data_IF_314193322424
#
_entry.id   IF_314193322424
#
_cell.length_a   1.000
_cell.length_b   1.000
_cell.length_c   1.000
_cell.angle_alpha   90.00
_cell.angle_beta   90.00
_cell.angle_gamma   90.00
#
_symmetry.space_group_name_H-M   'P 1'
#
loop_
_entity.id
_entity.type
_entity.pdbx_description
1 polymer ?
2 non-polymer ?
3 non-polymer ?
4 non-polymer ?
5 non-polymer ?
6 non-polymer ?
7 water ?
#
# COMPACT_ATOMS: atom_id res chain seq x y z
N UNK A 39 17.67 17.64 5.14
CA UNK A 39 17.14 16.23 5.04
C UNK A 39 15.64 16.20 4.90
N UNK A 40 15.07 15.01 4.67
CA UNK A 40 13.62 14.91 4.50
C UNK A 40 12.84 15.13 5.78
N UNK A 41 11.67 15.72 5.65
CA UNK A 41 10.75 15.92 6.77
C UNK A 41 10.32 14.59 7.40
N UNK A 42 10.11 13.59 6.55
CA UNK A 42 9.59 12.28 6.94
C UNK A 42 10.47 11.21 6.27
N UNK A 43 11.66 10.94 6.82
CA UNK A 43 12.57 9.97 6.20
C UNK A 43 11.99 8.57 5.98
N UNK A 44 11.06 8.17 6.84
CA UNK A 44 10.41 6.87 6.78
C UNK A 44 9.64 6.58 5.51
N UNK A 45 9.26 7.64 4.78
CA UNK A 45 8.58 7.49 3.50
C UNK A 45 9.46 7.84 2.31
N UNK A 46 10.77 7.76 2.50
CA UNK A 46 11.73 8.01 1.42
C UNK A 46 11.78 6.92 0.35
N UNK A 47 11.27 5.74 0.70
CA UNK A 47 11.20 4.62 -0.24
C UNK A 47 9.98 4.74 -1.15
N UNK A 48 10.20 4.72 -2.46
CA UNK A 48 9.10 4.81 -3.43
C UNK A 48 8.14 3.63 -3.27
N UNK A 49 8.68 2.45 -3.00
CA UNK A 49 7.87 1.25 -2.79
C UNK A 49 6.93 1.40 -1.59
N UNK A 50 7.44 1.90 -0.47
CA UNK A 50 6.58 2.16 0.70
C UNK A 50 5.50 3.19 0.36
N UNK A 51 5.87 4.24 -0.37
CA UNK A 51 4.89 5.25 -0.77
C UNK A 51 3.81 4.61 -1.65
N UNK A 52 4.19 3.74 -2.58
CA UNK A 52 3.21 3.10 -3.45
C UNK A 52 2.25 2.22 -2.65
N UNK A 53 2.80 1.48 -1.68
CA UNK A 53 1.98 0.61 -0.83
C UNK A 53 0.90 1.39 -0.08
N UNK A 54 1.18 2.66 0.23
CA UNK A 54 0.27 3.49 1.00
C UNK A 54 -1.02 3.80 0.25
N UNK A 55 -1.01 3.65 -1.08
CA UNK A 55 -2.16 3.93 -1.94
C UNK A 55 -3.14 2.75 -2.11
N UNK A 56 -3.06 1.75 -1.24
CA UNK A 56 -3.89 0.55 -1.42
C UNK A 56 -5.39 0.85 -1.48
N UNK A 57 -5.83 1.89 -0.78
CA UNK A 57 -7.24 2.28 -0.77
C UNK A 57 -7.46 3.67 -1.39
N UNK A 58 -6.59 4.03 -2.34
CA UNK A 58 -6.72 5.29 -3.09
C UNK A 58 -8.05 5.30 -3.86
N UNK A 59 -8.84 6.38 -3.73
CA UNK A 59 -10.14 6.47 -4.39
C UNK A 59 -10.17 6.92 -5.86
N UNK A 60 -9.01 7.28 -6.42
CA UNK A 60 -8.95 7.87 -7.76
C UNK A 60 -7.92 7.19 -8.68
N UNK A 61 -7.93 5.86 -8.68
CA UNK A 61 -6.89 5.11 -9.41
C UNK A 61 -6.84 5.44 -10.90
N UNK A 62 -8.01 5.47 -11.55
CA UNK A 62 -8.07 5.79 -12.99
C UNK A 62 -7.72 7.26 -13.27
N UNK A 63 -8.11 8.14 -12.36
CA UNK A 63 -7.99 9.59 -12.56
C UNK A 63 -6.58 10.11 -12.33
N UNK A 64 -5.93 9.61 -11.28
CA UNK A 64 -4.56 9.99 -10.94
C UNK A 64 -3.83 8.75 -10.43
N UNK A 65 -2.99 8.12 -11.27
CA UNK A 65 -2.35 6.86 -10.89
C UNK A 65 -1.46 6.91 -9.66
N UNK A 66 -1.67 5.99 -8.70
CA UNK A 66 -0.75 5.84 -7.57
C UNK A 66 0.73 5.73 -7.97
N UNK A 67 1.01 5.04 -9.06
CA UNK A 67 2.39 4.91 -9.56
C UNK A 67 3.04 6.28 -9.76
N UNK A 68 2.29 7.21 -10.35
CA UNK A 68 2.82 8.55 -10.61
C UNK A 68 2.91 9.35 -9.32
N UNK A 69 1.91 9.24 -8.46
CA UNK A 69 1.93 9.94 -7.17
C UNK A 69 3.14 9.53 -6.33
N UNK A 70 3.35 8.22 -6.19
CA UNK A 70 4.49 7.70 -5.40
C UNK A 70 5.82 8.12 -6.02
N UNK A 71 5.94 8.04 -7.34
CA UNK A 71 7.17 8.44 -8.03
C UNK A 71 7.50 9.91 -7.76
N UNK A 72 6.46 10.74 -7.63
CA UNK A 72 6.62 12.17 -7.40
C UNK A 72 6.81 12.55 -5.92
N UNK A 73 6.99 11.54 -5.06
CA UNK A 73 7.33 11.77 -3.65
C UNK A 73 6.18 11.70 -2.67
N UNK A 74 4.97 11.46 -3.19
CA UNK A 74 3.76 11.52 -2.37
C UNK A 74 3.35 10.17 -1.80
N UNK A 75 2.84 10.20 -0.57
CA UNK A 75 2.16 9.03 0.02
C UNK A 75 0.73 9.43 0.35
N UNK A 76 -0.16 8.44 0.40
CA UNK A 76 -1.57 8.65 0.77
C UNK A 76 -1.72 8.74 2.29
N UNK A 77 -2.37 9.79 2.78
CA UNK A 77 -2.62 9.91 4.22
C UNK A 77 -3.66 8.91 4.71
N UNK A 78 -4.50 8.42 3.79
CA UNK A 78 -5.57 7.50 4.14
C UNK A 78 -6.91 8.20 4.27
N UNK A 79 -6.90 9.53 4.26
CA UNK A 79 -8.13 10.32 4.37
C UNK A 79 -8.45 10.99 3.04
N UNK A 80 -9.64 10.72 2.53
CA UNK A 80 -10.09 11.25 1.23
C UNK A 80 -9.01 11.07 0.17
N UNK A 81 -8.70 12.11 -0.60
CA UNK A 81 -7.63 12.07 -1.60
C UNK A 81 -6.41 12.89 -1.17
N UNK A 82 -6.21 13.03 0.15
CA UNK A 82 -5.11 13.82 0.68
C UNK A 82 -3.80 13.04 0.60
N UNK A 83 -2.79 13.65 0.00
CA UNK A 83 -1.45 13.07 -0.07
C UNK A 83 -0.44 14.06 0.48
N UNK A 84 0.75 13.58 0.80
CA UNK A 84 1.82 14.42 1.32
C UNK A 84 3.18 13.98 0.78
N UNK A 85 4.05 14.96 0.51
CA UNK A 85 5.41 14.66 0.09
C UNK A 85 6.28 14.31 1.29
N UNK A 86 7.03 13.22 1.20
CA UNK A 86 7.87 12.77 2.31
C UNK A 86 9.00 13.76 2.64
N UNK A 87 9.43 14.53 1.64
CA UNK A 87 10.59 15.40 1.79
C UNK A 87 10.24 16.79 2.32
N UNK A 88 9.35 17.49 1.62
CA UNK A 88 8.93 18.85 2.02
C UNK A 88 7.71 18.88 2.94
N UNK A 89 7.03 17.73 3.05
CA UNK A 89 5.81 17.58 3.90
C UNK A 89 4.63 18.41 3.36
N UNK A 90 4.72 18.82 2.10
CA UNK A 90 3.65 19.57 1.46
C UNK A 90 2.48 18.66 1.19
N UNK A 91 1.27 19.12 1.52
CA UNK A 91 0.05 18.32 1.33
C UNK A 91 -0.75 18.81 0.13
N UNK A 92 -1.37 17.88 -0.59
CA UNK A 92 -2.27 18.21 -1.71
C UNK A 92 -3.53 17.35 -1.67
N UNK A 93 -4.67 17.97 -1.97
CA UNK A 93 -5.96 17.27 -2.02
C UNK A 93 -6.78 17.78 -3.22
N UNK A 94 -8.01 17.31 -3.34
CA UNK A 94 -8.92 17.76 -4.41
C UNK A 94 -8.28 17.60 -5.79
N UNK A 95 -7.74 16.41 -6.01
CA UNK A 95 -7.13 16.05 -7.29
C UNK A 95 -8.18 15.98 -8.38
N UNK A 96 -7.85 16.52 -9.55
CA UNK A 96 -8.72 16.48 -10.72
C UNK A 96 -8.20 15.44 -11.69
N UNK A 97 -9.11 14.84 -12.46
CA UNK A 97 -8.75 13.82 -13.43
C UNK A 97 -7.70 14.38 -14.39
N UNK A 98 -6.63 13.59 -14.59
CA UNK A 98 -5.54 13.98 -15.47
C UNK A 98 -4.48 14.87 -14.85
N UNK A 99 -4.66 15.30 -13.60
CA UNK A 99 -3.62 16.04 -12.87
C UNK A 99 -2.32 15.24 -12.92
N UNK A 100 -1.20 15.95 -13.13
CA UNK A 100 0.10 15.31 -13.16
C UNK A 100 0.81 15.59 -11.83
N UNK A 101 1.06 14.54 -11.03
CA UNK A 101 1.70 14.75 -9.72
C UNK A 101 2.99 15.57 -9.72
N UNK A 102 3.92 15.33 -10.65
CA UNK A 102 5.14 16.14 -10.70
C UNK A 102 4.85 17.62 -10.96
N UNK A 103 3.91 17.90 -11.87
CA UNK A 103 3.52 19.28 -12.19
C UNK A 103 2.93 19.98 -10.97
N UNK A 104 2.03 19.30 -10.27
CA UNK A 104 1.42 19.87 -9.07
C UNK A 104 2.46 20.07 -7.97
N UNK A 105 3.41 19.13 -7.85
CA UNK A 105 4.50 19.26 -6.87
C UNK A 105 5.30 20.55 -7.12
N UNK A 106 5.64 20.80 -8.39
CA UNK A 106 6.41 21.97 -8.78
C UNK A 106 5.62 23.26 -8.70
N UNK A 107 4.32 23.18 -9.02
CA UNK A 107 3.42 24.33 -8.93
C UNK A 107 3.31 24.87 -7.50
N UNK A 108 3.10 23.96 -6.54
CA UNK A 108 2.78 24.34 -5.16
C UNK A 108 3.98 24.38 -4.21
N UNK A 109 4.98 23.54 -4.45
CA UNK A 109 6.15 23.43 -3.58
C UNK A 109 7.45 23.47 -4.38
N UNK A 110 7.69 24.59 -5.09
CA UNK A 110 8.87 24.68 -5.97
C UNK A 110 10.21 24.64 -5.25
N UNK A 111 10.21 24.83 -3.92
CA UNK A 111 11.44 24.79 -3.13
C UNK A 111 11.83 23.42 -2.61
N UNK A 112 11.03 22.40 -2.91
CA UNK A 112 11.31 21.04 -2.44
C UNK A 112 12.60 20.48 -3.04
N UNK A 113 13.50 19.99 -2.20
CA UNK A 113 14.79 19.52 -2.68
C UNK A 113 14.72 18.14 -3.33
N UNK A 114 13.76 17.31 -2.92
CA UNK A 114 13.47 16.06 -3.63
C UNK A 114 13.01 16.34 -5.07
N UNK A 115 12.08 17.27 -5.22
CA UNK A 115 11.66 17.73 -6.55
C UNK A 115 12.84 18.21 -7.38
N UNK A 116 13.68 19.05 -6.79
CA UNK A 116 14.84 19.59 -7.49
C UNK A 116 15.79 18.47 -7.93
N UNK A 117 16.14 17.58 -7.01
CA UNK A 117 17.08 16.50 -7.32
C UNK A 117 16.54 15.59 -8.42
N UNK A 118 15.24 15.31 -8.36
CA UNK A 118 14.59 14.37 -9.28
C UNK A 118 14.37 14.97 -10.68
N UNK A 119 13.89 16.21 -10.73
CA UNK A 119 13.41 16.81 -11.99
C UNK A 119 14.27 17.96 -12.55
N UNK A 120 15.11 18.57 -11.72
CA UNK A 120 16.00 19.63 -12.18
C UNK A 120 15.34 21.00 -12.13
N UNK A 121 16.16 22.04 -12.12
CA UNK A 121 15.67 23.42 -11.97
C UNK A 121 14.89 23.90 -13.19
N UNK A 122 15.31 23.49 -14.38
CA UNK A 122 14.67 23.94 -15.62
C UNK A 122 13.20 23.54 -15.67
N UNK A 123 12.91 22.30 -15.26
CA UNK A 123 11.55 21.80 -15.17
C UNK A 123 10.70 22.66 -14.24
N UNK A 124 11.23 22.95 -13.05
CA UNK A 124 10.51 23.76 -12.06
C UNK A 124 10.27 25.17 -12.59
N UNK A 125 11.30 25.76 -13.18
CA UNK A 125 11.19 27.10 -13.78
C UNK A 125 10.13 27.20 -14.87
N UNK A 126 10.05 26.16 -15.71
CA UNK A 126 9.10 26.16 -16.82
C UNK A 126 7.63 26.10 -16.36
N UNK A 127 7.39 25.41 -15.24
CA UNK A 127 6.05 25.33 -14.66
C UNK A 127 5.62 26.69 -14.08
N UNK A 128 6.59 27.47 -13.59
CA UNK A 128 6.35 28.86 -13.20
C UNK A 128 6.72 29.81 -14.33
N UNK B 39 -15.10 -8.62 -7.81
CA UNK B 39 -13.69 -8.68 -8.31
C UNK B 39 -12.67 -8.55 -7.19
N UNK B 40 -11.38 -8.41 -7.54
CA UNK B 40 -10.35 -8.24 -6.50
C UNK B 40 -10.58 -6.98 -5.66
N UNK B 41 -10.53 -7.13 -4.34
CA UNK B 41 -10.80 -6.04 -3.41
C UNK B 41 -9.78 -4.91 -3.54
N UNK B 42 -8.51 -5.31 -3.62
CA UNK B 42 -7.39 -4.38 -3.62
C UNK B 42 -6.42 -4.79 -4.74
N UNK B 43 -6.79 -4.49 -6.01
CA UNK B 43 -6.04 -4.95 -7.17
C UNK B 43 -4.55 -4.63 -7.12
N UNK B 44 -4.22 -3.43 -6.65
CA UNK B 44 -2.83 -2.99 -6.56
C UNK B 44 -1.97 -3.87 -5.66
N UNK B 45 -2.60 -4.50 -4.68
CA UNK B 45 -1.91 -5.38 -3.74
C UNK B 45 -1.82 -6.83 -4.24
N UNK B 46 -2.06 -7.05 -5.54
CA UNK B 46 -1.81 -8.36 -6.14
C UNK B 46 -0.33 -8.69 -6.25
N UNK B 47 0.52 -7.67 -6.13
CA UNK B 47 1.97 -7.84 -6.09
C UNK B 47 2.40 -8.27 -4.69
N UNK B 48 2.98 -9.46 -4.57
CA UNK B 48 3.51 -9.91 -3.28
C UNK B 48 4.57 -8.95 -2.71
N UNK B 49 5.42 -8.42 -3.58
CA UNK B 49 6.42 -7.43 -3.14
C UNK B 49 5.76 -6.21 -2.46
N UNK B 50 4.68 -5.72 -3.04
CA UNK B 50 3.98 -4.56 -2.47
C UNK B 50 3.27 -4.93 -1.18
N UNK B 51 2.69 -6.12 -1.13
CA UNK B 51 2.11 -6.61 0.12
C UNK B 51 3.17 -6.65 1.21
N UNK B 52 4.35 -7.17 0.89
CA UNK B 52 5.43 -7.23 1.87
C UNK B 52 5.84 -5.83 2.33
N UNK B 53 5.92 -4.87 1.41
CA UNK B 53 6.25 -3.49 1.74
C UNK B 53 5.29 -2.87 2.76
N UNK B 54 4.01 -3.24 2.69
CA UNK B 54 3.00 -2.70 3.62
C UNK B 54 3.30 -3.01 5.10
N UNK B 55 4.14 -4.03 5.34
CA UNK B 55 4.50 -4.42 6.70
C UNK B 55 5.70 -3.65 7.27
N UNK B 56 6.07 -2.53 6.65
CA UNK B 56 7.18 -1.71 7.18
C UNK B 56 6.91 -1.26 8.63
N UNK B 57 5.63 -1.12 8.97
CA UNK B 57 5.22 -0.68 10.31
C UNK B 57 4.43 -1.76 11.06
N UNK B 58 4.70 -3.01 10.74
CA UNK B 58 4.15 -4.15 11.51
C UNK B 58 4.51 -3.99 12.98
N UNK B 59 3.54 -4.20 13.90
CA UNK B 59 3.86 -3.97 15.31
C UNK B 59 5.01 -4.84 15.81
N UNK B 60 5.83 -4.26 16.68
CA UNK B 60 7.00 -4.97 17.23
C UNK B 60 6.55 -6.04 18.24
N UNK B 61 5.28 -5.97 18.66
CA UNK B 61 4.68 -6.96 19.53
C UNK B 61 4.07 -8.15 18.78
N UNK B 62 4.02 -8.09 17.45
CA UNK B 62 3.31 -9.11 16.67
C UNK B 62 4.00 -10.47 16.74
N UNK B 63 3.24 -11.53 16.47
CA UNK B 63 3.71 -12.90 16.72
C UNK B 63 3.81 -13.77 15.46
N UNK B 64 3.50 -13.18 14.31
CA UNK B 64 3.54 -13.88 13.02
C UNK B 64 4.27 -13.00 12.01
N UNK B 65 5.21 -13.56 11.25
CA UNK B 65 6.08 -12.75 10.41
C UNK B 65 5.44 -12.24 9.12
N UNK B 66 5.73 -10.97 8.75
CA UNK B 66 5.30 -10.40 7.48
C UNK B 66 5.53 -11.27 6.24
N UNK B 67 6.69 -11.91 6.14
CA UNK B 67 7.02 -12.75 4.97
C UNK B 67 5.94 -13.79 4.70
N UNK B 68 5.51 -14.50 5.74
CA UNK B 68 4.47 -15.55 5.60
C UNK B 68 3.10 -14.96 5.32
N UNK B 69 2.78 -13.84 5.95
CA UNK B 69 1.49 -13.18 5.75
C UNK B 69 1.34 -12.70 4.30
N UNK B 70 2.36 -12.01 3.78
CA UNK B 70 2.32 -11.52 2.40
C UNK B 70 2.20 -12.69 1.40
N UNK B 71 2.88 -13.79 1.69
CA UNK B 71 2.83 -14.96 0.80
C UNK B 71 1.44 -15.56 0.69
N UNK B 72 0.63 -15.42 1.75
CA UNK B 72 -0.73 -15.95 1.79
C UNK B 72 -1.80 -14.95 1.32
N UNK B 73 -1.37 -13.88 0.65
CA UNK B 73 -2.29 -12.90 0.08
C UNK B 73 -2.61 -11.69 0.94
N UNK B 74 -2.06 -11.64 2.16
CA UNK B 74 -2.40 -10.60 3.13
C UNK B 74 -1.47 -9.39 3.05
N UNK B 75 -2.03 -8.20 3.27
CA UNK B 75 -1.23 -7.00 3.45
C UNK B 75 -1.71 -6.25 4.69
N UNK B 76 -0.82 -5.42 5.24
CA UNK B 76 -1.08 -4.69 6.48
C UNK B 76 -1.86 -3.43 6.21
N UNK B 77 -2.90 -3.17 7.02
CA UNK B 77 -3.72 -1.96 6.84
C UNK B 77 -3.10 -0.70 7.47
N UNK B 78 -2.03 -0.86 8.26
CA UNK B 78 -1.39 0.24 8.94
C UNK B 78 -1.89 0.48 10.36
N UNK B 79 -2.76 -0.39 10.86
CA UNK B 79 -3.32 -0.27 12.20
C UNK B 79 -3.22 -1.59 12.96
N UNK B 80 -2.58 -1.54 14.14
CA UNK B 80 -2.36 -2.74 14.94
C UNK B 80 -1.77 -3.87 14.07
N UNK B 81 -2.14 -5.13 14.32
CA UNK B 81 -1.69 -6.25 13.49
C UNK B 81 -2.78 -6.72 12.52
N UNK B 82 -3.60 -5.76 12.08
CA UNK B 82 -4.68 -6.02 11.15
C UNK B 82 -4.16 -6.20 9.72
N UNK B 83 -4.60 -7.27 9.07
CA UNK B 83 -4.28 -7.48 7.66
C UNK B 83 -5.56 -7.75 6.89
N UNK B 84 -5.50 -7.58 5.57
CA UNK B 84 -6.60 -7.98 4.69
C UNK B 84 -6.05 -8.72 3.48
N UNK B 85 -6.85 -9.65 2.96
CA UNK B 85 -6.50 -10.32 1.70
C UNK B 85 -6.77 -9.36 0.54
N UNK B 86 -5.79 -9.23 -0.36
CA UNK B 86 -5.94 -8.34 -1.51
C UNK B 86 -7.10 -8.76 -2.41
N UNK B 87 -7.46 -10.05 -2.42
CA UNK B 87 -8.51 -10.51 -3.32
C UNK B 87 -9.90 -10.49 -2.71
N UNK B 88 -10.07 -11.18 -1.58
CA UNK B 88 -11.41 -11.38 -0.98
C UNK B 88 -11.80 -10.35 0.08
N UNK B 89 -10.86 -9.47 0.44
CA UNK B 89 -11.08 -8.42 1.47
C UNK B 89 -10.98 -8.92 2.91
N UNK B 90 -10.98 -10.24 3.11
CA UNK B 90 -11.07 -10.81 4.46
C UNK B 90 -10.02 -10.25 5.41
N UNK B 91 -10.47 -9.75 6.56
CA UNK B 91 -9.58 -9.14 7.54
C UNK B 91 -9.33 -10.01 8.75
N UNK B 92 -8.09 -10.04 9.23
CA UNK B 92 -7.71 -10.77 10.43
C UNK B 92 -6.74 -9.96 11.27
N UNK B 93 -6.86 -10.12 12.58
CA UNK B 93 -5.96 -9.48 13.53
C UNK B 93 -5.74 -10.38 14.75
N UNK B 94 -4.98 -9.89 15.74
CA UNK B 94 -4.67 -10.66 16.94
C UNK B 94 -4.06 -12.01 16.57
N UNK B 95 -3.06 -11.96 15.69
CA UNK B 95 -2.30 -13.13 15.28
C UNK B 95 -1.53 -13.69 16.47
N UNK B 96 -1.58 -15.01 16.64
CA UNK B 96 -0.93 -15.69 17.76
C UNK B 96 0.25 -16.52 17.28
N UNK B 97 1.24 -16.68 18.15
CA UNK B 97 2.39 -17.52 17.86
C UNK B 97 1.91 -18.88 17.35
N UNK B 98 2.46 -19.33 16.23
CA UNK B 98 2.11 -20.62 15.66
C UNK B 98 0.98 -20.57 14.65
N UNK B 99 0.27 -19.45 14.56
CA UNK B 99 -0.73 -19.28 13.50
C UNK B 99 -0.05 -19.43 12.15
N UNK B 100 -0.71 -20.14 11.25
CA UNK B 100 -0.24 -20.27 9.87
C UNK B 100 -1.15 -19.45 8.97
N UNK B 101 -0.61 -18.39 8.33
CA UNK B 101 -1.46 -17.54 7.48
C UNK B 101 -2.36 -18.27 6.46
N UNK B 102 -1.84 -19.28 5.76
CA UNK B 102 -2.66 -20.00 4.77
C UNK B 102 -3.81 -20.75 5.47
N UNK B 103 -3.52 -21.37 6.60
CA UNK B 103 -4.53 -22.10 7.36
C UNK B 103 -5.65 -21.15 7.82
N UNK B 104 -5.26 -20.00 8.35
CA UNK B 104 -6.23 -19.00 8.82
C UNK B 104 -7.05 -18.45 7.64
N UNK B 105 -6.40 -18.24 6.50
CA UNK B 105 -7.08 -17.79 5.29
C UNK B 105 -8.21 -18.77 4.94
N UNK B 106 -7.90 -20.07 4.98
CA UNK B 106 -8.88 -21.11 4.67
C UNK B 106 -9.96 -21.23 5.74
N UNK B 107 -9.57 -21.10 7.01
CA UNK B 107 -10.51 -21.20 8.13
C UNK B 107 -11.60 -20.13 8.03
N UNK B 108 -11.19 -18.89 7.78
CA UNK B 108 -12.10 -17.75 7.88
C UNK B 108 -12.74 -17.34 6.55
N UNK B 109 -12.03 -17.56 5.44
CA UNK B 109 -12.47 -17.11 4.12
C UNK B 109 -12.39 -18.23 3.07
N UNK B 110 -13.10 -19.35 3.32
CA UNK B 110 -13.01 -20.51 2.45
C UNK B 110 -13.52 -20.28 1.01
N UNK B 111 -14.27 -19.21 0.78
CA UNK B 111 -14.77 -18.87 -0.56
C UNK B 111 -13.83 -18.02 -1.41
N UNK B 112 -12.68 -17.64 -0.85
CA UNK B 112 -11.71 -16.82 -1.58
C UNK B 112 -11.15 -17.51 -2.82
N UNK B 113 -11.25 -16.85 -3.96
CA UNK B 113 -10.77 -17.40 -5.24
C UNK B 113 -9.24 -17.45 -5.34
N UNK B 114 -8.55 -16.50 -4.71
CA UNK B 114 -7.09 -16.54 -4.61
C UNK B 114 -6.63 -17.75 -3.79
N UNK B 115 -7.26 -17.95 -2.64
CA UNK B 115 -7.03 -19.15 -1.83
C UNK B 115 -7.27 -20.43 -2.65
N UNK B 116 -8.39 -20.48 -3.36
CA UNK B 116 -8.72 -21.66 -4.15
C UNK B 116 -7.69 -21.93 -5.23
N UNK B 117 -7.31 -20.90 -5.98
CA UNK B 117 -6.33 -21.06 -7.06
C UNK B 117 -4.96 -21.46 -6.50
N UNK B 118 -4.63 -20.97 -5.32
CA UNK B 118 -3.32 -21.20 -4.70
C UNK B 118 -3.18 -22.57 -4.04
N UNK B 119 -4.24 -23.04 -3.40
CA UNK B 119 -4.18 -24.24 -2.54
C UNK B 119 -5.06 -25.41 -2.95
N UNK B 120 -6.13 -25.15 -3.70
CA UNK B 120 -7.06 -26.20 -4.13
C UNK B 120 -8.16 -26.45 -3.12
N UNK B 121 -9.27 -27.03 -3.58
CA UNK B 121 -10.45 -27.22 -2.73
C UNK B 121 -10.24 -28.23 -1.60
N UNK B 122 -9.49 -29.30 -1.86
CA UNK B 122 -9.25 -30.33 -0.85
C UNK B 122 -8.56 -29.76 0.38
N UNK B 123 -7.58 -28.88 0.17
CA UNK B 123 -6.88 -28.19 1.26
C UNK B 123 -7.87 -27.44 2.14
N UNK B 124 -8.78 -26.71 1.50
CA UNK B 124 -9.75 -25.89 2.21
C UNK B 124 -10.73 -26.80 2.99
N UNK B 125 -11.28 -27.78 2.30
CA UNK B 125 -12.21 -28.72 2.95
C UNK B 125 -11.58 -29.44 4.15
N UNK B 126 -10.34 -29.91 3.99
CA UNK B 126 -9.67 -30.63 5.08
C UNK B 126 -9.54 -29.79 6.36
N UNK B 127 -9.24 -28.50 6.20
CA UNK B 127 -9.14 -27.59 7.34
C UNK B 127 -10.48 -27.47 8.06
N UNK B 128 -11.57 -27.39 7.31
CA UNK B 128 -12.89 -27.31 7.92
C UNK B 128 -13.36 -28.62 8.54
N UNK B 129 -12.93 -29.73 7.95
CA UNK B 129 -13.30 -31.05 8.48
C UNK B 129 -12.52 -31.39 9.75
N UNK B 130 -11.23 -31.04 9.77
CA UNK B 130 -10.37 -31.37 10.90
C UNK B 130 -10.68 -30.49 12.11
#
# INVERSE_FOLDING_TARGET
>A
MGSSHHHHHHSSGEVPRGSHMLETEEEEEEGAGATLSRGPAFPGMGSEELRLASFYDWPLTAEVPPELLAAAGFFHTGHQDKVRCFFCYGGLQSWKRGDDPWTEHAKWFPGCQFLLRSKGQEYINNIHLTHSL
>B
MGSSHHHHHHSSGEVPRGSHMLETEEEEEEGAGATLSRGPAFPGMGSEELRLASFYDWPLTAEVPPELLAAAGFFHTGHQDKVRCFFCYGGLQSWKRGDDPWTEHAKWFPGCQFLLRSKGQEYINNIHLTHSL
#
